data_IF_156309976208
#
_entry.id   IF_156309976208
#
_cell.length_a   1.000
_cell.length_b   1.000
_cell.length_c   1.000
_cell.angle_alpha   90.00
_cell.angle_beta   90.00
_cell.angle_gamma   90.00
#
_symmetry.space_group_name_H-M   'P 1'
#
loop_
_entity.id
_entity.type
_entity.pdbx_description
1 polymer ?
#
# COMPACT_ATOMS: atom_id res chain seq x y z
N UNK A 1 -6.30 10.81 20.31
CA UNK A 1 -6.42 9.94 20.17
C UNK A 1 -7.81 8.70 19.60
N UNK A 2 -9.10 9.22 20.46
CA UNK A 2 -10.49 8.46 20.18
C UNK A 2 -10.29 8.83 18.69
N UNK A 3 -10.13 10.11 18.84
CA UNK A 3 -10.90 10.99 17.67
C UNK A 3 -10.47 10.76 16.13
N UNK A 4 -8.68 10.34 16.20
CA UNK A 4 -8.02 9.68 15.18
C UNK A 4 -8.43 8.21 14.67
N UNK A 5 -9.14 7.01 15.56
CA UNK A 5 -9.32 6.15 15.31
C UNK A 5 -10.67 6.05 15.01
N UNK A 6 -11.42 7.13 15.19
CA UNK A 6 -12.56 7.38 14.36
C UNK A 6 -12.71 7.41 13.35
N UNK A 7 -11.52 8.14 12.78
CA UNK A 7 -11.09 8.90 11.44
C UNK A 7 -10.87 7.39 10.34
N UNK A 8 -9.76 6.67 11.27
CA UNK A 8 -9.31 5.66 10.72
C UNK A 8 -10.70 4.48 10.17
N UNK A 9 -11.32 4.12 11.09
CA UNK A 9 -12.78 3.63 11.13
C UNK A 9 -13.43 4.35 9.71
N UNK A 10 -14.12 5.11 9.34
CA UNK A 10 -14.38 6.21 8.46
C UNK A 10 -13.84 5.95 7.35
N UNK A 11 -12.38 5.94 7.42
CA UNK A 11 -11.52 5.59 5.76
C UNK A 11 -11.37 4.07 5.93
N UNK A 12 -11.53 3.57 6.65
CA UNK A 12 -11.72 2.12 6.25
C UNK A 12 -12.88 1.43 5.97
N UNK A 13 -14.23 2.20 5.96
CA UNK A 13 -15.23 2.19 5.50
C UNK A 13 -15.05 2.44 4.13
N UNK A 14 -14.50 3.90 3.74
CA UNK A 14 -14.39 4.35 2.23
C UNK A 14 -13.43 3.50 1.40
N UNK A 15 -12.59 2.70 2.09
CA UNK A 15 -11.75 1.57 1.92
C UNK A 15 -12.33 0.59 1.12
N UNK A 16 -13.28 -0.07 1.84
CA UNK A 16 -14.60 -1.21 1.60
C UNK A 16 -14.99 -0.48 0.59
N UNK A 17 -15.79 0.48 0.64
CA UNK A 17 -16.57 1.05 -0.34
C UNK A 17 -16.07 0.89 -1.84
N UNK A 18 -14.88 1.54 -1.65
CA UNK A 18 -14.17 1.53 -2.97
C UNK A 18 -13.20 0.10 -3.24
N UNK A 19 -13.15 -0.71 -2.53
CA UNK A 19 -12.31 -2.33 -2.98
C UNK A 19 -13.37 -2.70 -3.57
N UNK A 20 -15.25 -2.58 -3.20
CA UNK A 20 -15.85 -3.22 -4.02
C UNK A 20 -16.03 -2.37 -4.96
N UNK A 21 -16.41 -1.12 -5.59
CA UNK A 21 -17.46 -0.51 -5.93
C UNK A 21 -16.11 -0.39 -7.01
N UNK A 22 -15.14 -0.06 -6.88
CA UNK A 22 -14.35 0.70 -7.68
C UNK A 22 -13.81 -0.50 -8.81
N UNK A 23 -13.60 -1.65 -8.88
CA UNK A 23 -13.26 -2.66 -10.03
C UNK A 23 -14.85 -2.72 -10.82
N UNK A 24 -15.96 -2.33 -9.90
CA UNK A 24 -17.31 -2.52 -10.68
C UNK A 24 -17.17 -1.48 -11.80
N UNK A 25 -17.21 -0.26 -11.22
CA UNK A 25 -16.97 0.87 -12.19
C UNK A 25 -16.34 1.08 -13.20
N UNK A 26 -14.90 0.07 -12.51
CA UNK A 26 -13.97 0.45 -13.87
C UNK A 26 -14.36 -0.66 -15.07
N UNK A 27 -14.72 -2.02 -14.60
CA UNK A 27 -15.01 -2.73 -15.76
C UNK A 27 -16.32 -2.35 -16.50
N UNK A 28 -17.62 -1.62 -15.99
CA UNK A 28 -18.48 -1.01 -16.12
C UNK A 28 -18.45 -0.05 -17.15
N UNK A 29 -17.11 0.59 -17.05
CA UNK A 29 -17.06 1.98 -18.41
C UNK A 29 -16.09 1.04 -19.02
N UNK A 30 -15.37 0.45 -19.26
CA UNK A 30 -14.66 -0.65 -20.10
C UNK A 30 -15.55 -1.44 -20.79
N UNK A 31 -16.47 -1.56 -20.43
CA UNK A 31 -17.66 -2.36 -21.26
C UNK A 31 -18.71 -1.84 -22.20
N UNK A 32 -18.50 -0.68 -22.00
CA UNK A 32 -19.60 0.25 -22.14
C UNK A 32 -18.43 1.25 -23.47
N UNK A 33 -17.29 1.43 -23.24
CA UNK A 33 -16.36 1.90 -24.42
C UNK A 33 -16.36 0.90 -25.20
N UNK A 34 -16.10 -0.31 -25.11
CA UNK A 34 -16.10 -1.29 -26.15
C UNK A 34 -17.44 -1.59 -27.14
N UNK A 35 -18.53 -1.32 -26.31
CA UNK A 35 -19.57 -1.71 -27.50
C UNK A 35 -20.07 -0.04 -27.53
N UNK A 36 -20.21 0.57 -27.15
CA UNK A 36 -20.46 2.22 -27.92
C UNK A 36 -19.08 2.48 -29.17
N UNK A 37 -18.36 2.00 -28.94
CA UNK A 37 -17.11 2.32 -30.04
C UNK A 37 -16.34 3.68 -29.66
N UNK A 38 -17.31 4.24 -28.65
CA UNK A 38 -16.55 5.70 -28.51
C UNK A 38 -15.73 5.70 -27.21
N UNK A 39 -15.06 6.80 -26.94
CA UNK A 39 -14.48 6.87 -25.94
C UNK A 39 -15.14 7.70 -24.91
N UNK A 40 -16.00 7.52 -23.70
CA UNK A 40 -16.86 7.76 -22.81
C UNK A 40 -16.62 9.46 -22.25
N UNK A 41 -14.83 9.25 -21.97
CA UNK A 41 -13.93 11.00 -21.67
C UNK A 41 -13.31 11.76 -22.34
N UNK A 42 -14.45 12.85 -23.03
CA UNK A 42 -13.51 13.83 -23.70
C UNK A 42 -12.88 14.78 -23.15
N UNK A 43 -13.28 14.86 -21.75
CA UNK A 43 -12.59 16.29 -21.32
C UNK A 43 -11.00 16.39 -21.20
N UNK A 44 -10.72 15.67 -21.00
CA UNK A 44 -9.16 15.41 -21.32
C UNK A 44 -9.00 14.31 -22.07
N UNK A 45 -8.12 14.50 -23.53
CA UNK A 45 -8.04 13.63 -23.89
C UNK A 45 -6.80 12.01 -23.78
N UNK A 46 -5.75 13.11 -23.07
CA UNK A 46 -4.69 11.89 -21.88
C UNK A 46 -5.67 11.01 -20.53
N UNK A 47 -6.65 11.68 -20.05
CA UNK A 47 -6.75 11.44 -19.06
C UNK A 47 -7.51 10.20 -19.04
N UNK A 48 -7.40 9.19 -18.81
CA UNK A 48 -8.17 7.82 -19.20
C UNK A 48 -8.67 7.49 -18.03
N UNK A 49 -9.97 6.54 -17.91
CA UNK A 49 -10.39 6.19 -16.50
C UNK A 49 -9.67 5.14 -15.61
N UNK A 50 -8.39 4.44 -16.51
CA UNK A 50 -7.55 3.55 -16.12
C UNK A 50 -6.79 4.65 -15.12
N UNK A 51 -6.03 5.99 -15.35
CA UNK A 51 -5.20 6.94 -15.03
C UNK A 51 -6.11 7.53 -13.47
N UNK A 52 -7.39 7.87 -13.61
CA UNK A 52 -8.25 8.27 -12.16
C UNK A 52 -8.04 7.59 -11.36
N UNK A 53 -8.93 6.07 -11.89
CA UNK A 53 -9.20 4.82 -10.76
C UNK A 53 -7.64 4.53 -10.29
N UNK A 54 -6.65 4.67 -10.98
CA UNK A 54 -4.97 4.23 -9.86
C UNK A 54 -4.90 5.39 -9.47
N UNK A 55 -4.76 6.64 -9.89
CA UNK A 55 -4.91 7.96 -9.38
C UNK A 55 -5.75 7.96 -7.90
N UNK A 56 -7.00 7.98 -7.63
CA UNK A 56 -7.69 7.56 -6.60
C UNK A 56 -7.79 6.33 -5.84
N UNK A 57 -7.18 5.12 -5.76
CA UNK A 57 -6.33 4.08 -5.61
C UNK A 57 -5.46 4.82 -4.50
N UNK A 58 -4.08 5.12 -5.55
CA UNK A 58 -3.30 5.31 -4.34
C UNK A 58 -3.21 6.35 -3.39
N UNK A 59 -3.95 7.80 -3.78
CA UNK A 59 -4.45 8.87 -3.04
C UNK A 59 -5.04 8.11 -1.41
N UNK A 60 -6.18 7.39 -2.06
CA UNK A 60 -6.55 6.66 -0.61
C UNK A 60 -5.70 5.99 0.28
N UNK A 61 -4.84 5.12 -0.29
CA UNK A 61 -3.90 4.50 0.43
C UNK A 61 -2.91 5.26 1.11
N UNK A 62 -2.33 6.53 0.42
CA UNK A 62 -1.76 7.81 0.88
C UNK A 62 -2.12 8.41 2.09
N UNK A 63 -3.59 8.63 2.26
CA UNK A 63 -4.57 9.47 3.00
C UNK A 63 -4.88 7.95 4.87
N UNK A 64 -5.01 7.02 3.87
CA UNK A 64 -4.94 5.60 5.20
C UNK A 64 -3.71 5.41 6.01
N UNK A 65 -2.72 5.68 5.33
CA UNK A 65 -1.31 5.48 5.70
C UNK A 65 -0.45 6.97 6.32
N UNK A 66 -1.23 7.79 5.80
CA UNK A 66 -0.88 8.68 6.91
C UNK A 66 -2.17 8.81 7.77
N UNK A 67 -3.16 8.66 8.24
CA UNK A 67 -3.62 8.34 9.71
C UNK A 67 -2.96 7.29 10.69
N UNK A 68 -2.66 6.53 9.66
CA UNK A 68 -1.84 5.58 10.50
C UNK A 68 -0.34 6.01 11.47
N UNK A 69 0.36 6.79 10.57
CA UNK A 69 1.17 7.60 10.99
C UNK A 69 0.93 8.53 11.73
N UNK A 70 -0.41 9.55 12.01
CA UNK A 70 -0.06 10.04 12.87
C UNK A 70 -0.75 9.25 14.40
N UNK A 71 -1.44 8.36 13.85
CA UNK A 71 -1.56 7.60 15.54
C UNK A 71 -0.03 7.29 16.07
N UNK A 72 1.21 6.80 15.28
CA UNK A 72 2.23 6.49 15.50
C UNK A 72 2.75 8.26 16.43
N UNK A 73 2.42 9.15 15.83
CA UNK A 73 3.12 10.75 16.37
C UNK A 73 2.37 10.63 17.99
N UNK A 74 0.59 10.57 17.46
CA UNK A 74 -0.32 11.06 18.83
C UNK A 74 0.71 10.06 19.86
N UNK A 75 0.79 8.56 19.26
CA UNK A 75 1.71 8.08 20.63
C UNK A 75 2.93 8.64 21.37
N UNK A 76 3.73 8.89 19.94
CA UNK A 76 4.90 9.37 20.28
C UNK A 76 4.54 10.47 21.70
N UNK A 77 3.55 11.64 21.03
CA UNK A 77 3.50 12.97 21.94
C UNK A 77 3.08 12.56 23.62
N UNK A 78 2.20 11.69 23.05
CA UNK A 78 1.82 10.91 24.91
C UNK A 78 3.04 10.69 25.72
N UNK A 79 4.20 9.94 24.92
CA UNK A 79 5.12 9.28 25.84
C UNK A 79 6.47 10.02 26.00
N UNK A 80 6.13 11.60 25.74
CA UNK A 80 7.60 12.57 25.49
C UNK A 80 8.32 13.06 26.50
N UNK A 81 7.69 12.58 27.86
CA UNK A 81 8.10 12.33 29.44
C UNK A 81 8.89 11.09 29.49
N UNK A 82 8.65 9.74 28.65
CA UNK A 82 9.58 8.73 29.17
C UNK A 82 10.30 8.68 28.38
N UNK A 83 11.88 7.99 29.13
CA UNK A 83 13.03 8.06 28.67
C UNK A 83 13.18 7.05 27.65
N UNK A 84 12.31 6.11 27.67
CA UNK A 84 12.51 4.80 25.98
C UNK A 84 11.04 5.11 25.37
N UNK A 85 11.10 5.10 23.87
CA UNK A 85 9.73 5.07 22.79
C UNK A 85 9.75 3.85 23.15
N UNK A 86 8.09 3.48 22.94
CA UNK A 86 7.60 1.93 22.82
C UNK A 86 7.33 1.86 21.64
N UNK A 87 8.24 1.44 20.93
CA UNK A 87 7.84 1.20 19.32
C UNK A 87 7.01 -0.18 19.30
N UNK A 88 6.60 -1.00 20.31
CA UNK A 88 5.54 -2.24 19.99
C UNK A 88 4.02 -1.68 20.53
N UNK A 89 4.58 -0.86 21.22
CA UNK A 89 2.99 0.01 21.22
C UNK A 89 2.38 0.39 20.19
N UNK A 90 3.45 0.90 19.08
CA UNK A 90 2.61 1.12 17.60
C UNK A 90 2.43 -0.06 16.91
N UNK A 91 2.87 -1.19 17.27
CA UNK A 91 2.16 -2.47 16.78
C UNK A 91 1.20 -2.63 16.77
N UNK A 92 0.55 -2.93 18.12
CA UNK A 92 -0.54 -2.73 19.00
C UNK A 92 -1.37 -2.03 18.10
N UNK A 93 -1.25 -0.29 18.11
CA UNK A 93 -2.01 0.31 17.73
C UNK A 93 -2.52 0.09 16.40
N UNK A 94 -1.64 0.09 15.54
CA UNK A 94 -1.77 -0.34 14.09
C UNK A 94 -2.52 -1.50 14.35
N UNK A 95 -2.57 -2.86 14.51
CA UNK A 95 -2.84 -4.13 14.47
C UNK A 95 -4.87 -3.55 15.48
N UNK A 96 -5.14 -3.29 16.16
CA UNK A 96 -6.21 -2.78 16.72
C UNK A 96 -6.94 -2.22 16.20
N UNK A 97 -6.34 -1.01 15.54
CA UNK A 97 -7.03 -0.06 14.45
C UNK A 97 -7.21 -0.67 12.83
N UNK A 98 -7.28 -2.08 12.96
CA UNK A 98 -7.77 -3.03 11.71
C UNK A 98 -6.40 -2.68 10.71
N UNK A 99 -5.20 -2.71 10.77
CA UNK A 99 -4.52 -2.19 9.78
C UNK A 99 -4.47 -3.63 8.51
N UNK A 100 -4.52 -4.70 9.12
CA UNK A 100 -4.63 -5.95 8.45
C UNK A 100 -5.63 -6.17 7.36
N UNK A 101 -6.85 -5.35 8.01
CA UNK A 101 -8.35 -5.37 7.46
C UNK A 101 -8.16 -4.20 6.01
N UNK A 102 -7.02 -3.37 6.27
CA UNK A 102 -7.59 -2.24 5.49
C UNK A 102 -6.11 -2.85 4.44
N UNK A 103 -5.15 -3.40 4.92
CA UNK A 103 -4.25 -3.81 3.75
C UNK A 103 -4.83 -5.04 3.04
N UNK A 104 -5.45 -5.77 3.20
CA UNK A 104 -6.14 -6.76 2.59
C UNK A 104 -7.36 -6.42 1.56
N UNK A 105 -7.81 -5.34 1.98
CA UNK A 105 -8.68 -4.67 1.11
C UNK A 105 -8.17 -3.78 0.02
N UNK A 106 -7.23 -3.21 0.20
CA UNK A 106 -6.33 -2.51 -0.43
C UNK A 106 -5.47 -3.49 -1.61
N UNK A 107 -5.19 -4.55 -1.37
CA UNK A 107 -4.63 -5.81 -1.72
C UNK A 107 -5.50 -6.25 -3.01
N UNK A 108 -6.55 -6.90 -2.39
CA UNK A 108 -7.88 -7.61 -3.38
C UNK A 108 -8.34 -6.49 -4.26
N UNK A 109 -8.42 -5.05 -3.81
CA UNK A 109 -8.80 -3.97 -5.10
C UNK A 109 -8.08 -3.87 -5.99
N UNK A 110 -6.75 -3.72 -5.65
CA UNK A 110 -6.09 -3.53 -6.73
C UNK A 110 -5.80 -4.95 -8.05
N UNK A 111 -5.87 -6.40 -7.32
CA UNK A 111 -5.70 -7.45 -7.80
C UNK A 111 -6.93 -7.29 -9.14
N UNK A 112 -7.83 -6.64 -8.64
CA UNK A 112 -9.34 -7.03 -9.20
C UNK A 112 -9.17 -5.86 -10.09
N UNK A 113 -8.44 -4.56 -10.20
CA UNK A 113 -8.66 -3.37 -11.16
C UNK A 113 -7.28 -4.20 -12.16
N UNK A 114 -5.86 -4.45 -11.72
CA UNK A 114 -5.36 -5.39 -12.65
C UNK A 114 -5.86 -6.09 -13.45
N UNK A 115 -6.51 -7.52 -13.00
CA UNK A 115 -7.30 -8.09 -13.75
C UNK A 115 -8.47 -7.72 -14.64
N UNK A 116 -8.89 -6.48 -14.34
CA UNK A 116 -10.06 -5.69 -15.54
C UNK A 116 -9.71 -5.51 -16.20
N UNK A 117 -8.31 -4.53 -16.22
CA UNK A 117 -7.30 -3.84 -16.98
C UNK A 117 -6.83 -4.91 -18.34
N UNK A 118 -5.93 -5.85 -17.58
CA UNK A 118 -5.37 -6.78 -18.22
C UNK A 118 -6.64 -7.45 -19.39
N UNK A 119 -7.76 -7.57 -18.75
CA UNK A 119 -8.60 -8.54 -20.20
C UNK A 119 -9.30 -7.37 -20.65
N UNK A 120 -8.71 -5.93 -20.51
CA UNK A 120 -9.36 -4.69 -21.75
C UNK A 120 -8.83 -4.57 -22.54
N UNK A 121 -6.91 -4.77 -22.01
CA UNK A 121 -6.29 -4.47 -23.03
C UNK A 121 -5.06 -6.12 -23.33
N UNK A 122 -5.20 -6.38 -23.83
CA UNK A 122 -4.49 -7.75 -24.64
C UNK A 122 -3.24 -7.41 -24.98
N UNK A 123 -2.95 -6.07 -25.63
CA UNK A 123 -1.44 -5.57 -26.23
C UNK A 123 -0.51 -5.45 -24.49
N UNK A 124 -0.69 -5.19 -24.17
CA UNK A 124 0.14 -4.87 -22.89
C UNK A 124 -0.06 -6.50 -21.89
N UNK A 125 -0.89 -7.37 -21.76
CA UNK A 125 -0.96 -8.16 -21.17
C UNK A 125 -0.09 -9.18 -20.62
N UNK A 126 1.60 -9.03 -20.70
CA UNK A 126 2.93 -9.13 -20.21
C UNK A 126 2.98 -8.67 -19.17
N UNK A 127 2.84 -7.18 -19.67
CA UNK A 127 3.22 -5.77 -18.27
C UNK A 127 2.04 -6.42 -17.28
N UNK A 128 1.48 -6.61 -17.42
CA UNK A 128 0.25 -6.53 -16.24
C UNK A 128 0.73 -8.12 -15.85
N UNK A 129 0.88 -9.42 -16.22
CA UNK A 129 1.09 -10.47 -15.53
C UNK A 129 2.11 -9.85 -14.50
N UNK A 130 3.36 -9.93 -15.31
CA UNK A 130 4.42 -9.32 -14.28
C UNK A 130 4.19 -8.27 -13.28
N UNK A 131 3.51 -7.52 -13.47
CA UNK A 131 2.84 -6.75 -12.08
C UNK A 131 1.87 -7.68 -10.92
N UNK A 132 1.09 -8.26 -11.87
CA UNK A 132 0.35 -9.36 -10.90
C UNK A 132 1.20 -9.94 -10.29
N UNK A 133 2.28 -10.51 -10.88
CA UNK A 133 3.37 -11.69 -10.03
C UNK A 133 3.83 -10.66 -8.96
N UNK A 134 4.42 -9.96 -9.23
CA UNK A 134 5.34 -8.60 -8.35
C UNK A 134 4.64 -8.67 -7.06
N UNK A 135 3.52 -8.09 -7.66
CA UNK A 135 2.61 -7.86 -6.42
C UNK A 135 1.97 -8.80 -5.59
N UNK A 136 1.58 -9.83 -6.22
CA UNK A 136 1.08 -11.82 -5.22
C UNK A 136 2.40 -11.85 -4.28
N UNK A 137 3.65 -11.79 -4.83
CA UNK A 137 4.51 -12.02 -3.91
C UNK A 137 4.80 -11.07 -2.59
N UNK A 138 4.71 -9.71 -3.03
CA UNK A 138 5.45 -8.95 -1.99
C UNK A 138 4.01 -8.44 -0.94
N UNK A 139 2.77 -8.84 -1.99
CA UNK A 139 1.55 -9.14 -0.61
C UNK A 139 1.32 -10.35 0.41
N UNK A 140 1.73 -11.53 -0.63
CA UNK A 140 2.01 -12.86 0.55
C UNK A 140 3.16 -12.49 1.94
N UNK A 141 4.12 -12.51 0.96
CA UNK A 141 5.32 -11.68 2.33
C UNK A 141 4.78 -10.71 3.26
N UNK A 142 4.04 -9.10 3.12
CA UNK A 142 3.20 -8.54 3.73
C UNK A 142 2.06 -9.51 4.68
N UNK A 143 1.08 -10.19 4.16
CA UNK A 143 0.25 -10.65 4.86
C UNK A 143 1.39 -11.82 6.06
N UNK A 144 1.48 -12.90 5.52
CA UNK A 144 2.75 -13.69 6.64
C UNK A 144 3.20 -12.86 7.47
N UNK A 145 3.78 -11.64 7.12
CA UNK A 145 4.59 -10.85 8.50
C UNK A 145 2.71 -10.31 9.38
N UNK A 146 2.14 -9.66 8.63
CA UNK A 146 0.60 -9.58 9.55
C UNK A 146 -0.07 -10.14 10.24
N UNK A 147 0.02 -11.53 9.78
CA UNK A 147 -0.65 -12.66 10.25
C UNK A 147 0.51 -12.89 11.59
N UNK A 148 1.84 -13.46 11.27
CA UNK A 148 2.80 -13.34 13.05
C UNK A 148 2.63 -13.04 13.56
N UNK A 149 2.66 -11.31 13.34
CA UNK A 149 2.46 -10.74 14.62
C UNK A 149 0.86 -10.17 15.36
N UNK A 150 -0.51 -10.60 14.28
CA UNK A 150 -1.71 -10.10 14.83
C UNK A 150 -1.84 -11.13 16.22
N UNK A 151 -0.98 -12.55 16.78
CA UNK A 151 -1.80 -12.72 17.96
C UNK A 151 -1.47 -11.95 19.17
N UNK A 152 -2.06 -11.88 19.70
CA UNK A 152 -1.84 -10.87 21.04
C UNK A 152 -0.99 -11.65 22.29
N UNK A 153 -0.09 -12.01 21.92
CA UNK A 153 0.92 -12.50 23.17
C UNK A 153 1.55 -11.33 24.03
N UNK A 154 1.03 -11.08 25.43
CA UNK A 154 1.45 -10.36 26.21
C UNK A 154 2.90 -9.52 26.24
N UNK A 155 3.74 -10.71 25.48
CA UNK A 155 5.27 -9.89 25.14
C UNK A 155 5.78 -9.98 23.81
N UNK A 156 5.36 -8.73 23.19
CA UNK A 156 5.41 -8.43 21.61
C UNK A 156 7.02 -8.08 21.61
N UNK A 157 7.50 -9.09 20.12
CA UNK A 157 8.82 -8.74 20.38
C UNK A 157 9.26 -7.35 19.48
N UNK A 158 10.73 -7.25 19.52
CA UNK A 158 10.99 -6.09 19.06
C UNK A 158 11.05 -6.09 17.31
N UNK A 159 11.52 -6.92 16.87
CA UNK A 159 11.19 -7.44 15.22
C UNK A 159 9.94 -7.20 14.62
N UNK A 160 8.93 -7.05 15.39
CA UNK A 160 7.80 -7.58 15.20
C UNK A 160 7.76 -5.33 14.57
N UNK A 161 8.31 -4.44 15.41
CA UNK A 161 7.79 -3.20 14.44
C UNK A 161 8.68 -3.46 13.30
N UNK A 162 9.85 -3.55 13.02
CA UNK A 162 10.53 -3.83 11.71
C UNK A 162 8.97 -4.45 10.41
N UNK A 163 8.89 -5.68 11.17
CA UNK A 163 7.68 -6.56 10.10
C UNK A 163 6.67 -5.42 9.92
N UNK A 164 6.13 -4.55 10.64
CA UNK A 164 5.13 -3.91 10.46
C UNK A 164 5.97 -2.75 9.59
N UNK A 165 6.86 -1.81 10.16
CA UNK A 165 7.13 -0.86 8.79
C UNK A 165 7.37 -1.38 7.32
N UNK A 166 7.60 -3.00 7.36
CA UNK A 166 7.45 -3.62 6.03
C UNK A 166 6.17 -3.64 5.08
N UNK A 167 5.46 -4.01 5.97
CA UNK A 167 4.09 -3.88 5.76
C UNK A 167 3.56 -2.59 5.38
N UNK A 168 4.13 -1.68 5.46
CA UNK A 168 3.64 -0.20 5.86
C UNK A 168 3.99 -0.10 4.11
N UNK A 169 5.51 -0.11 3.88
CA UNK A 169 6.28 0.04 2.76
C UNK A 169 5.68 -0.93 1.79
N UNK A 170 5.09 -1.86 1.95
CA UNK A 170 4.32 -3.22 0.48
C UNK A 170 3.42 -2.22 0.39
N UNK A 171 2.41 -1.57 1.47
CA UNK A 171 0.94 -1.05 0.87
C UNK A 171 1.12 0.26 0.20
N UNK A 172 2.10 0.95 0.05
CA UNK A 172 2.72 2.28 -0.50
C UNK A 172 3.13 1.99 -1.72
N UNK A 173 5.02 0.98 -1.49
CA UNK A 173 4.68 0.79 -3.45
C UNK A 173 4.07 0.35 -4.05
N UNK A 174 3.14 -1.04 -3.68
CA UNK A 174 2.80 -1.60 -4.38
C UNK A 174 1.07 -0.87 -5.55
N UNK A 175 0.80 -0.37 -4.95
CA UNK A 175 -0.32 1.13 -5.33
C UNK A 175 0.46 2.39 -6.53
N UNK A 176 2.01 2.95 -5.74
CA UNK A 176 3.02 3.47 -6.65
C UNK A 176 2.95 2.69 -7.59
N UNK A 177 3.78 1.67 -7.73
CA UNK A 177 4.09 0.72 -9.27
C UNK A 177 2.84 0.98 -10.09
N UNK A 178 1.63 0.67 -9.53
CA UNK A 178 0.59 0.10 -10.32
C UNK A 178 0.28 1.68 -11.06
N UNK A 179 0.40 2.59 -10.16
CA UNK A 179 -0.17 4.14 -10.77
C UNK A 179 1.41 4.59 -12.06
N UNK A 180 2.26 3.98 -11.71
CA UNK A 180 3.40 4.62 -12.49
C UNK A 180 3.18 3.48 -13.70
N UNK A 181 2.76 2.49 -13.62
CA UNK A 181 3.04 1.70 -14.80
C UNK A 181 1.86 2.10 -15.60
N UNK A 182 0.27 2.89 -15.28
CA UNK A 182 -0.55 3.13 -16.13
C UNK A 182 -0.25 4.63 -16.70
N UNK A 183 0.61 5.18 -16.18
CA UNK A 183 1.37 6.48 -16.21
C UNK A 183 1.91 6.57 -17.84
N UNK A 184 3.43 4.76 -17.32
CA UNK A 184 3.95 4.62 -18.85
C UNK A 184 3.10 4.42 -19.50
N UNK A 185 2.13 3.24 -19.68
CA UNK A 185 1.60 2.90 -20.45
C UNK A 185 0.74 4.04 -21.52
N UNK A 186 0.09 5.00 -20.83
CA UNK A 186 -0.77 6.37 -21.38
C UNK A 186 -0.22 6.85 -22.02
N UNK A 187 1.46 7.67 -21.25
CA UNK A 187 1.73 8.77 -21.66
C UNK A 187 2.81 8.75 -22.46
N UNK A 188 3.81 7.85 -21.75
CA UNK A 188 5.52 6.79 -22.42
C UNK A 188 5.56 5.71 -22.57
N UNK A 189 4.34 5.41 -23.85
CA UNK A 189 4.55 4.21 -24.09
C UNK A 189 5.74 3.63 -24.88
N UNK A 190 6.76 4.62 -25.20
CA UNK A 190 8.12 4.36 -25.35
C UNK A 190 9.17 3.94 -24.51
N UNK A 191 9.01 4.18 -23.53
CA UNK A 191 9.89 3.54 -22.02
C UNK A 191 10.13 2.36 -22.38
N UNK A 192 11.21 1.66 -22.03
CA UNK A 192 11.68 0.27 -21.72
C UNK A 192 10.90 0.10 -20.18
N UNK A 193 9.66 -1.29 -20.70
CA UNK A 193 9.43 -0.99 -19.03
C UNK A 193 9.94 -2.04 -18.11
N UNK A 194 11.18 -2.68 -18.65
CA UNK A 194 11.70 -3.59 -17.42
C UNK A 194 13.00 -2.51 -16.50
N UNK A 195 12.54 -1.29 -17.00
CA UNK A 195 13.15 -0.22 -16.34
C UNK A 195 12.69 0.21 -15.14
N UNK A 196 11.38 0.55 -15.39
CA UNK A 196 10.28 0.75 -14.52
C UNK A 196 10.40 -0.20 -13.04
N UNK A 197 9.65 -1.65 -13.44
CA UNK A 197 10.41 -2.78 -12.50
C UNK A 197 11.81 -2.89 -11.48
N UNK A 198 12.90 -2.56 -13.02
CA UNK A 198 14.33 -2.92 -11.45
C UNK A 198 14.18 -1.64 -11.16
N UNK A 199 13.90 -0.36 -11.71
CA UNK A 199 13.94 0.77 -10.35
C UNK A 199 13.01 0.33 -9.43
N UNK A 200 11.63 0.05 -9.58
CA UNK A 200 11.00 -0.29 -8.12
C UNK A 200 12.13 -1.22 -7.38
N UNK A 201 11.97 -2.26 -7.92
CA UNK A 201 12.33 -3.52 -6.85
C UNK A 201 14.03 -3.15 -6.68
N UNK A 202 14.79 -1.89 -6.91
CA UNK A 202 15.97 -1.87 -6.05
C UNK A 202 15.71 -0.65 -5.25
N UNK A 203 14.76 0.19 -5.39
CA UNK A 203 14.46 1.29 -4.48
C UNK A 203 13.70 -0.13 -3.65
N UNK A 204 12.63 -0.32 -3.52
CA UNK A 204 11.72 -1.40 -2.42
C UNK A 204 13.19 -2.02 -1.60
N UNK A 205 14.39 -2.31 -2.10
CA UNK A 205 15.56 -3.28 -1.69
C UNK A 205 16.04 -1.83 -0.54
N UNK A 206 16.18 -1.13 -1.23
CA UNK A 206 16.91 0.23 -0.54
C UNK A 206 16.74 0.35 0.62
N UNK A 207 15.09 0.53 0.86
CA UNK A 207 14.53 0.83 1.60
C UNK A 207 14.30 0.00 2.47
N UNK A 208 14.15 -1.36 2.37
CA UNK A 208 14.20 -2.46 3.32
C UNK A 208 15.23 -2.21 3.92
N UNK A 209 16.21 -2.60 3.35
CA UNK A 209 18.15 -2.56 4.06
C UNK A 209 18.12 -1.25 5.06
N UNK A 210 17.96 -0.18 4.27
CA UNK A 210 17.91 1.11 5.39
C UNK A 210 17.26 1.19 6.17
N UNK A 211 15.87 0.70 6.39
CA UNK A 211 15.02 0.80 7.43
C UNK A 211 15.78 -0.63 8.41
N UNK A 212 15.75 -1.80 8.19
CA UNK A 212 16.73 -2.51 8.66
C UNK A 212 18.21 -2.29 9.90
N UNK A 213 18.61 -1.43 8.57
CA UNK A 213 20.19 -0.87 9.49
C UNK A 213 20.04 -0.09 10.48
N UNK A 214 19.33 0.90 10.26
CA UNK A 214 18.31 2.02 11.39
C UNK A 214 17.90 1.18 12.57
N UNK A 215 17.16 0.34 11.88
CA UNK A 215 16.35 -0.29 13.36
C UNK A 215 17.81 -0.92 14.36
N UNK A 216 18.59 -1.70 13.60
CA UNK A 216 19.81 -2.46 14.58
C UNK A 216 20.95 -1.40 14.86
N UNK A 217 20.72 -0.21 14.22
CA UNK A 217 21.41 0.94 14.92
C UNK A 217 21.04 1.43 16.39
N UNK A 218 19.98 1.38 16.03
CA UNK A 218 19.12 2.30 17.25
C UNK A 218 18.50 1.35 18.42
N UNK A 219 18.62 -0.36 18.16
CA UNK A 219 19.03 -1.49 19.64
C UNK A 219 20.10 -1.69 19.86
N UNK A 220 20.86 -1.39 19.09
CA UNK A 220 22.81 -1.44 19.93
C UNK A 220 22.58 -0.14 20.75
N UNK A 221 21.99 1.04 20.27
CA UNK A 221 22.44 1.94 21.36
C UNK A 221 21.48 2.12 22.91
N UNK A 222 20.89 1.06 22.56
CA UNK A 222 19.51 0.77 23.77
C UNK A 222 20.56 -0.29 24.36
N UNK A 223 21.17 -1.21 23.84
CA UNK A 223 22.10 -2.37 24.74
C UNK A 223 22.92 -1.98 25.26
N UNK A 224 24.10 -0.63 24.81
CA UNK A 224 25.01 -0.05 25.38
C UNK A 224 24.58 0.97 26.54
N UNK A 225 22.81 1.32 26.99
CA UNK A 225 23.11 2.62 27.91
C UNK A 225 22.24 1.56 28.97
N UNK A 226 22.61 0.17 28.89
CA UNK A 226 22.33 -0.78 29.58
C UNK A 226 22.83 -1.36 30.94
N UNK A 227 24.62 -0.99 30.28
CA UNK A 227 25.93 -1.99 31.00
C UNK A 227 26.35 -0.23 31.97
#
# INVERSE_FOLDING_TARGET
>A
MESLTKKIKIVNTMISAFSLWGPVILFLIELYGKLAKKKLFIILPQLTPKMIISGLLLSIVLYSLKLFWDLQGANLDSQANKESFDYLRTVDLYLENNFKMVSQKQFSCLIAIISIIAFTDFDNIRIYLAFLSTISVTNMISFSLLYFMSPNNKKRKEKEYLWLVTCVLTNLLTPFLFFVVIIKLTIFPGLPTNWVFGIHDVVYILLLLFVRMNYNSKTHLIKDSRL
#
